data_IF_392887571091
#
_entry.id   IF_392887571091
#
_cell.length_a   1.000
_cell.length_b   1.000
_cell.length_c   1.000
_cell.angle_alpha   90.00
_cell.angle_beta   90.00
_cell.angle_gamma   90.00
#
_symmetry.space_group_name_H-M   'P 1'
#
loop_
_entity.id
_entity.type
_entity.pdbx_description
1 polymer ?
#
# COMPACT_ATOMS: atom_id res chain seq x y z
N UNK A 1 8.20 5.01 -20.76
CA UNK A 1 8.46 5.84 -19.76
C UNK A 1 8.84 4.64 -18.38
N UNK A 2 9.22 4.52 -17.44
CA UNK A 2 9.60 3.09 -16.56
C UNK A 2 8.52 3.51 -15.66
N UNK A 3 7.73 3.00 -15.44
CA UNK A 3 6.66 3.40 -14.21
C UNK A 3 7.45 2.80 -12.88
N UNK A 4 7.69 3.00 -12.03
CA UNK A 4 8.46 2.73 -10.66
C UNK A 4 7.34 1.37 -9.62
N UNK A 5 8.68 1.06 -9.33
CA UNK A 5 8.08 -0.51 -8.91
C UNK A 5 7.56 -0.30 -7.66
N UNK A 6 6.52 -0.60 -6.85
CA UNK A 6 5.96 -0.17 -5.41
C UNK A 6 6.21 -1.80 -5.35
N UNK A 7 6.54 -2.19 -3.83
CA UNK A 7 6.84 -3.54 -3.68
C UNK A 7 6.58 -3.71 -2.06
N UNK A 8 5.41 -4.43 -1.59
CA UNK A 8 5.34 -4.68 -0.47
C UNK A 8 6.13 -6.14 -0.09
N UNK A 9 7.00 -6.36 0.93
CA UNK A 9 7.72 -7.19 1.28
C UNK A 9 7.14 -7.64 2.54
N UNK A 10 6.22 -8.94 3.30
CA UNK A 10 5.58 -9.10 3.98
C UNK A 10 6.81 -9.94 4.70
N UNK A 11 8.26 -10.59 4.30
CA UNK A 11 9.00 -10.64 5.01
C UNK A 11 10.02 -9.79 5.70
N UNK A 12 10.76 -9.10 4.79
CA UNK A 12 11.92 -8.36 5.09
C UNK A 12 10.92 -7.30 6.00
N UNK A 13 9.80 -6.84 6.13
CA UNK A 13 9.10 -5.66 6.84
C UNK A 13 9.48 -4.27 6.21
N UNK A 14 9.06 -4.25 5.27
CA UNK A 14 9.36 -2.89 4.36
C UNK A 14 8.23 -2.91 2.89
N UNK A 15 7.75 -1.09 2.83
CA UNK A 15 7.43 -0.94 1.72
C UNK A 15 8.41 -0.10 0.93
N UNK A 16 8.73 0.08 -0.37
CA UNK A 16 9.65 0.70 -1.22
C UNK A 16 8.97 0.54 -2.52
N UNK A 17 9.69 1.71 -3.25
CA UNK A 17 9.84 1.94 -4.33
C UNK A 17 11.13 2.29 -4.82
N UNK A 18 11.09 1.04 -6.33
CA UNK A 18 12.16 1.08 -7.13
C UNK A 18 13.46 0.50 -6.03
N UNK A 19 13.09 -0.29 -4.91
CA UNK A 19 14.41 -1.40 -4.39
C UNK A 19 14.07 -0.05 -2.96
N UNK A 20 14.03 0.99 -2.74
CA UNK A 20 14.07 2.24 -1.78
C UNK A 20 12.92 2.22 -1.00
N UNK A 21 13.24 1.69 0.55
CA UNK A 21 12.27 1.74 1.41
C UNK A 21 11.86 3.04 1.63
N UNK A 22 10.12 3.05 2.02
CA UNK A 22 9.22 4.26 2.22
C UNK A 22 9.44 4.18 3.84
N UNK A 23 10.59 5.18 4.29
CA UNK A 23 11.09 5.07 5.84
C UNK A 23 10.50 6.82 6.36
N UNK A 24 10.48 6.88 7.90
CA UNK A 24 9.88 7.98 8.09
C UNK A 24 11.27 9.34 7.88
N UNK A 25 12.14 8.64 8.04
CA UNK A 25 13.63 9.25 7.63
C UNK A 25 13.94 9.49 6.23
N UNK A 26 13.53 8.33 5.14
CA UNK A 26 13.33 8.86 3.69
C UNK A 26 12.33 10.06 3.34
N UNK A 27 11.30 10.25 3.87
CA UNK A 27 10.10 10.70 3.58
C UNK A 27 10.63 12.52 4.09
N UNK A 28 11.24 12.42 5.43
CA UNK A 28 12.11 13.68 6.16
C UNK A 28 12.88 14.47 5.14
N UNK A 29 13.85 13.41 4.80
CA UNK A 29 14.77 13.77 3.51
C UNK A 29 14.02 14.32 2.36
N UNK A 30 13.20 14.30 1.86
CA UNK A 30 12.92 14.62 0.59
C UNK A 30 13.12 13.51 -0.48
N UNK A 31 12.88 12.66 -0.26
CA UNK A 31 13.26 11.36 -0.84
C UNK A 31 11.63 11.28 -1.73
N UNK A 32 11.63 10.56 -2.60
CA UNK A 32 10.69 10.25 -3.64
C UNK A 32 9.60 11.38 -3.76
N UNK A 33 10.08 12.60 -3.61
CA UNK A 33 9.66 14.15 -4.03
C UNK A 33 7.79 13.94 -3.21
N UNK A 34 8.49 13.82 -1.99
CA UNK A 34 6.85 14.15 -0.78
C UNK A 34 6.47 15.27 -0.95
N UNK A 35 5.22 15.43 -0.60
CA UNK A 35 4.43 16.63 -0.21
C UNK A 35 4.15 16.76 1.57
N UNK A 36 4.71 17.24 2.39
CA UNK A 36 4.10 17.43 3.88
C UNK A 36 2.73 17.59 3.84
N UNK A 37 1.83 17.38 4.45
CA UNK A 37 0.47 18.18 4.82
C UNK A 37 0.39 18.38 6.50
N UNK A 38 0.89 19.19 6.97
CA UNK A 38 0.89 19.85 8.32
C UNK A 38 -0.63 19.54 9.71
N UNK A 39 -1.83 19.59 8.86
CA UNK A 39 -3.05 19.68 9.22
C UNK A 39 -3.23 18.12 9.56
N UNK A 40 -3.30 17.83 8.28
CA UNK A 40 -3.49 16.17 8.67
C UNK A 40 -2.35 15.47 9.01
N UNK A 41 -0.98 15.47 9.29
CA UNK A 41 0.01 15.10 9.48
C UNK A 41 0.67 13.57 8.80
N UNK A 42 0.25 14.28 6.97
CA UNK A 42 0.34 12.98 6.18
C UNK A 42 1.60 13.42 4.93
N UNK A 43 2.09 12.61 4.60
CA UNK A 43 2.79 12.18 3.60
C UNK A 43 2.35 12.40 2.53
N UNK A 44 2.22 12.56 1.59
CA UNK A 44 2.13 12.23 -0.22
C UNK A 44 3.15 12.32 -1.11
N UNK A 45 3.16 10.76 -1.41
CA UNK A 45 4.21 10.24 -2.96
C UNK A 45 3.11 10.55 -4.13
N UNK A 46 3.43 11.42 -4.84
CA UNK A 46 2.68 11.87 -6.25
C UNK A 46 4.07 10.64 -6.96
N UNK A 47 3.63 10.01 -7.38
CA UNK A 47 4.30 9.38 -8.86
C UNK A 47 3.53 8.08 -8.99
N UNK A 48 3.84 7.27 -10.26
CA UNK A 48 2.97 6.43 -11.51
C UNK A 48 3.78 4.75 -10.78
N UNK A 49 3.07 4.24 -10.65
CA UNK A 49 4.38 3.20 -9.96
C UNK A 49 3.49 1.95 -10.37
N UNK A 50 3.56 0.73 -10.06
CA UNK A 50 2.93 -0.96 -10.63
C UNK A 50 3.18 -1.44 -8.85
N UNK A 51 1.84 -2.34 -9.03
CA UNK A 51 2.03 -2.38 -7.73
C UNK A 51 1.16 -3.91 -7.76
N UNK A 52 1.43 -5.25 -7.46
CA UNK A 52 0.51 -6.46 -8.18
C UNK A 52 -0.06 -6.29 -9.25
N UNK A 53 0.47 -5.65 -10.49
CA UNK A 53 -0.17 -6.00 -12.05
C UNK A 53 -1.11 -4.60 -12.40
N UNK A 54 -1.19 -3.73 -11.39
CA UNK A 54 -1.91 -2.52 -11.39
C UNK A 54 -1.03 -1.34 -11.12
N UNK A 55 -1.51 -0.15 -11.50
CA UNK A 55 -1.31 1.52 -11.64
C UNK A 55 -1.61 2.14 -10.60
N UNK A 56 -0.90 2.74 -9.83
CA UNK A 56 -1.29 3.87 -9.21
C UNK A 56 -0.58 5.06 -9.05
N UNK A 57 -1.12 6.09 -8.69
CA UNK A 57 -0.40 7.71 -9.17
C UNK A 57 -0.32 7.98 -7.19
N UNK A 58 -0.85 7.72 -6.29
CA UNK A 58 -0.90 8.42 -5.06
C UNK A 58 -0.70 7.86 -4.01
N UNK A 59 0.79 7.74 -2.79
CA UNK A 59 0.66 6.95 -1.96
C UNK A 59 0.33 8.28 -0.38
N UNK A 60 -0.31 7.81 -0.03
CA UNK A 60 -0.29 8.63 1.26
C UNK A 60 0.24 7.90 2.61
N UNK A 61 0.88 8.61 3.53
CA UNK A 61 1.47 7.75 4.53
C UNK A 61 1.74 8.75 5.51
N UNK A 62 0.86 7.99 6.69
CA UNK A 62 0.61 8.38 8.25
C UNK A 62 1.46 8.11 9.17
N UNK A 63 2.27 8.75 10.07
CA UNK A 63 2.80 8.31 11.26
C UNK A 63 2.15 7.95 12.74
N UNK A 64 1.80 7.10 12.49
CA UNK A 64 0.86 6.63 13.89
C UNK A 64 1.85 6.34 15.07
N UNK A 65 1.78 6.78 16.63
CA UNK A 65 2.38 6.01 17.92
C UNK A 65 2.97 4.59 17.24
N UNK A 66 2.63 3.46 16.71
CA UNK A 66 2.61 2.46 16.91
C UNK A 66 3.42 2.08 15.81
N UNK A 67 3.92 2.85 14.62
CA UNK A 67 4.21 2.56 13.39
C UNK A 67 3.64 3.68 11.93
N UNK A 68 3.45 2.74 10.89
CA UNK A 68 3.25 3.80 9.78
C UNK A 68 1.97 3.22 8.72
N UNK A 69 1.35 4.29 8.42
CA UNK A 69 0.17 3.80 7.94
C UNK A 69 0.28 4.24 6.08
N UNK A 70 0.36 3.15 5.43
CA UNK A 70 -0.04 3.61 3.85
C UNK A 70 -1.83 3.58 3.42
N UNK A 71 -2.17 4.57 2.55
CA UNK A 71 -3.13 4.30 1.85
C UNK A 71 -2.65 4.53 0.17
N UNK A 72 -2.37 3.18 -0.59
CA UNK A 72 -1.73 3.57 -1.32
C UNK A 72 -2.91 3.19 -3.09
N UNK A 73 -3.14 4.44 -3.49
CA UNK A 73 -4.29 4.61 -4.60
C UNK A 73 -3.30 4.23 -5.91
N UNK A 74 -4.58 3.49 -6.67
CA UNK A 74 -4.68 2.56 -7.49
C UNK A 74 -5.43 3.40 -8.62
N UNK A 75 -5.59 3.27 -10.12
CA UNK A 75 -6.03 3.74 -10.92
C UNK A 75 -7.44 2.94 -10.45
N UNK A 76 -8.37 3.60 -10.90
CA UNK A 76 -9.74 2.65 -10.98
C UNK A 76 -9.96 1.40 -12.03
N UNK A 77 -10.11 0.39 -11.11
CA UNK A 77 -10.36 -0.61 -12.06
C UNK A 77 -11.93 -1.08 -11.77
N UNK A 78 -12.40 -1.48 -13.42
CA UNK A 78 -14.19 -1.88 -13.19
C UNK A 78 -14.08 -3.66 -13.24
N UNK A 79 -14.81 -3.78 -12.26
CA UNK A 79 -15.43 -5.61 -12.31
C UNK A 79 -15.55 -6.16 -10.70
N UNK A 80 -15.59 -7.13 -10.61
CA UNK A 80 -16.39 -8.30 -9.60
C UNK A 80 -14.14 -8.05 -8.74
N UNK A 81 -14.61 -7.99 -7.48
CA UNK A 81 -13.40 -7.79 -5.84
C UNK A 81 -12.41 -9.24 -6.23
N UNK A 82 -13.45 -10.58 -6.48
CA UNK A 82 -12.88 -11.75 -6.40
C UNK A 82 -12.01 -12.09 -7.86
N UNK A 83 -12.34 -11.09 -9.04
CA UNK A 83 -11.76 -10.90 -9.93
C UNK A 83 -10.32 -10.20 -10.66
N UNK A 84 -10.40 -9.57 -9.82
CA UNK A 84 -9.39 -8.49 -9.57
C UNK A 84 -8.02 -9.25 -9.48
N UNK A 85 -7.05 -9.13 -10.42
CA UNK A 85 -4.94 -9.38 -10.57
C UNK A 85 -5.13 -8.79 -9.07
N UNK A 86 -5.43 -8.03 -8.19
CA UNK A 86 -4.40 -7.77 -7.08
C UNK A 86 -5.07 -8.86 -6.25
N UNK A 87 -6.28 -8.91 -5.62
CA UNK A 87 -6.79 -10.31 -4.81
C UNK A 87 -6.27 -11.43 -5.27
N UNK A 88 -5.87 -11.78 -6.79
CA UNK A 88 -5.75 -13.03 -6.89
C UNK A 88 -3.93 -13.30 -6.95
N UNK A 89 -3.54 -11.73 -7.11
CA UNK A 89 -2.03 -12.16 -6.16
C UNK A 89 -1.65 -12.39 -4.95
N UNK A 90 -2.98 -11.75 -4.20
CA UNK A 90 -2.55 -11.55 -2.69
C UNK A 90 -2.94 -13.36 -2.30
N UNK A 91 -4.08 -13.58 -2.44
CA UNK A 91 -4.32 -14.91 -2.18
C UNK A 91 -3.34 -15.78 -2.51
N UNK A 92 -2.19 -15.81 -3.55
CA UNK A 92 -1.26 -16.66 -4.07
C UNK A 92 -0.30 -16.34 -3.00
N UNK A 93 -0.39 -15.70 -1.78
CA UNK A 93 1.09 -15.48 -1.23
C UNK A 93 0.63 -15.33 0.64
N UNK A 94 -0.33 -14.95 0.59
CA UNK A 94 -1.11 -14.72 1.96
C UNK A 94 -2.38 -15.16 2.10
N UNK A 95 -2.82 -15.45 3.87
CA UNK A 95 -3.98 -15.75 3.69
C UNK A 95 -5.04 -14.73 3.71
N UNK A 96 -6.04 -14.71 2.75
CA UNK A 96 -6.90 -13.75 2.36
C UNK A 96 -8.65 -14.03 3.43
N UNK A 97 -9.22 -12.91 4.20
CA UNK A 97 -10.39 -13.01 4.37
C UNK A 97 -11.09 -11.62 3.65
N UNK A 98 -12.30 -12.35 2.78
CA UNK A 98 -13.35 -11.53 2.23
C UNK A 98 -13.99 -11.06 3.13
N UNK A 99 -13.58 -9.86 3.59
CA UNK A 99 -14.74 -8.84 4.64
C UNK A 99 -16.28 -8.62 3.20
N UNK A 100 -15.97 -8.38 2.88
CA UNK A 100 -17.48 -8.23 1.70
C UNK A 100 -17.47 -8.31 0.61
N UNK A 101 -17.74 -8.03 -0.23
CA UNK A 101 -18.04 -7.65 -2.14
C UNK A 101 -17.08 -6.59 -2.60
N UNK A 102 -16.68 -6.03 -1.44
CA UNK A 102 -15.52 -4.67 -2.28
C UNK A 102 -14.53 -4.59 -1.21
N UNK A 103 -14.49 -5.47 -0.26
CA UNK A 103 -12.99 -5.50 0.66
C UNK A 103 -12.47 -6.63 1.30
N UNK A 104 -11.40 -6.69 1.05
CA UNK A 104 -10.52 -8.00 1.18
C UNK A 104 -9.43 -7.58 1.81
N UNK A 105 -9.39 -8.38 3.49
CA UNK A 105 -8.22 -8.26 4.61
C UNK A 105 -7.60 -9.69 4.32
N UNK A 106 -6.24 -9.02 5.02
CA UNK A 106 -4.88 -10.05 5.22
C UNK A 106 -5.11 -10.44 6.29
N UNK A 107 -5.42 -12.27 6.76
CA UNK A 107 -5.39 -12.83 8.13
C UNK A 107 -4.10 -13.04 8.68
N UNK A 108 -3.05 -13.25 7.91
CA UNK A 108 -2.20 -14.22 8.33
C UNK A 108 -0.87 -13.83 7.68
N UNK A 109 0.34 -12.76 8.11
CA UNK A 109 1.42 -12.41 7.52
C UNK A 109 2.61 -12.83 8.73
N UNK A 110 3.42 -12.61 8.51
CA UNK A 110 4.76 -12.93 9.48
C UNK A 110 5.12 -12.02 9.97
N UNK A 111 4.37 -10.55 9.85
CA UNK A 111 4.14 -9.07 10.95
C UNK A 111 2.99 -9.34 11.52
N UNK A 112 2.43 -9.89 12.95
CA UNK A 112 1.23 -10.03 13.83
C UNK A 112 0.61 -8.77 14.11
N UNK A 113 1.39 -8.04 13.83
CA UNK A 113 0.89 -6.56 13.57
C UNK A 113 0.63 -5.43 12.28
N UNK A 114 0.74 -6.62 11.07
CA UNK A 114 0.24 -5.78 9.56
C UNK A 114 -1.17 -6.03 9.62
N UNK A 115 -1.60 -5.27 9.47
CA UNK A 115 -3.11 -5.44 8.30
C UNK A 115 -2.49 -5.06 6.89
N UNK A 116 -3.51 -5.38 6.00
CA UNK A 116 -3.85 -5.18 4.70
C UNK A 116 -4.47 -5.36 3.95
N UNK A 117 -5.41 -4.18 3.93
CA UNK A 117 -6.73 -4.47 3.53
C UNK A 117 -6.87 -3.65 1.62
N UNK A 118 -7.62 -4.40 0.87
CA UNK A 118 -7.86 -3.80 0.05
C UNK A 118 -9.22 -3.34 -0.51
N UNK A 119 -9.75 -2.16 -0.86
CA UNK A 119 -10.74 -1.90 -0.94
C UNK A 119 -11.20 -1.35 -2.45
N UNK A 120 -11.96 -2.00 -3.35
CA UNK A 120 -12.28 -1.48 -4.90
C UNK A 120 -12.96 -0.59 -4.92
N UNK A 121 -13.93 0.30 -3.86
CA UNK A 121 -14.82 1.30 -4.26
C UNK A 121 -13.83 2.41 -3.70
N UNK A 122 -12.43 2.53 -3.36
CA UNK A 122 -11.68 3.51 -3.01
C UNK A 122 -10.28 2.93 -4.08
N UNK A 123 -10.72 2.08 -4.97
CA UNK A 123 -9.45 2.02 -5.40
C UNK A 123 -7.88 1.72 -4.78
N UNK A 124 -8.20 1.33 -3.59
CA UNK A 124 -6.91 1.59 -2.77
C UNK A 124 -6.60 0.17 -1.97
N UNK A 125 -5.45 0.25 -1.56
CA UNK A 125 -4.90 -0.43 -0.37
C UNK A 125 -4.73 0.45 0.92
N UNK A 126 -5.02 -0.27 2.05
CA UNK A 126 -4.87 -0.14 3.09
C UNK A 126 -3.97 -0.68 3.79
N UNK A 127 -2.71 -0.24 4.19
CA UNK A 127 -1.33 -0.96 4.86
C UNK A 127 -1.23 -0.21 5.95
N UNK A 128 -1.34 -0.96 6.97
CA UNK A 128 -0.72 -0.41 8.61
C UNK A 128 0.28 -1.49 8.89
N UNK A 129 1.66 -0.88 9.27
CA UNK A 129 2.50 -1.57 9.61
C UNK A 129 3.14 -0.86 10.96
N UNK A 130 2.78 -1.80 12.21
CA UNK A 130 3.29 -1.41 13.04
C UNK A 130 4.69 -1.92 13.43
N UNK A 131 5.03 -1.59 15.02
CA UNK A 131 6.50 -1.96 15.44
C UNK A 131 6.44 -2.82 16.48
#
# INVERSE_FOLDING_TARGET
MHDACLTINFQSKNVSIDGRAITLENLINGLFHTEFNQEKQLWTIKNTFKIYGHTGNNIYVEQLPTGLKFFIMLWAEEGHLVDSKIVKKLKSKLKVKIEHNSKVSILDTAWAKASLDYDIRYNGITLILEN
#
